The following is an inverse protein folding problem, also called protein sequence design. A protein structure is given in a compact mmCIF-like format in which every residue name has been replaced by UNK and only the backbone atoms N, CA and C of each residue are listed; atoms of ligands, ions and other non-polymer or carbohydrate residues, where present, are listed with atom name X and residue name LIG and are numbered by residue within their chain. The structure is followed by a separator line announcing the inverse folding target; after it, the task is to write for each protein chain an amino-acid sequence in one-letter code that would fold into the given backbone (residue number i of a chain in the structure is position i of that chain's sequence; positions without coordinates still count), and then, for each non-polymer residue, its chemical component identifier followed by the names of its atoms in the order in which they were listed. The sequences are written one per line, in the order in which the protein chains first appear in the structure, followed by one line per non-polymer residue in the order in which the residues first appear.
data_IF_593051684145
#
_entry.id   IF_593051684145
#
_cell.length_a   1.000
_cell.length_b   1.000
_cell.length_c   1.000
_cell.angle_alpha   90.00
_cell.angle_beta   90.00
_cell.angle_gamma   90.00
#
_symmetry.space_group_name_H-M   'P 1'
#
loop_
_entity.id
_entity.type
_entity.pdbx_description
1 polymer ?
#
# COMPACT_ATOMS: atom_id res chain seq x y z
N UNK A 1 -15.92 8.90 -21.10
CA UNK A 1 -15.03 8.97 -19.71
C UNK A 1 -13.71 9.20 -20.29
N UNK A 2 -12.81 10.15 -19.99
CA UNK A 2 -11.14 10.53 -20.13
C UNK A 2 -11.30 9.85 -18.87
N UNK A 3 -10.08 8.89 -18.69
CA UNK A 3 -9.56 8.15 -17.66
C UNK A 3 -8.79 9.08 -17.03
N UNK A 4 -8.51 9.86 -16.29
CA UNK A 4 -6.96 10.69 -16.05
C UNK A 4 -5.98 9.71 -16.12
N UNK A 5 -4.34 10.04 -17.03
CA UNK A 5 -3.75 8.84 -16.78
C UNK A 5 -2.60 9.02 -15.73
N UNK A 6 -2.63 10.40 -14.60
CA UNK A 6 -2.24 10.89 -13.17
C UNK A 6 -2.56 9.15 -12.51
N UNK A 7 -3.99 9.25 -12.59
CA UNK A 7 -4.56 7.85 -11.53
C UNK A 7 -3.34 6.89 -11.78
N UNK A 8 -3.27 6.46 -12.74
CA UNK A 8 -2.41 4.79 -13.37
C UNK A 8 -1.93 4.88 -12.64
N UNK A 9 -0.53 5.84 -12.77
CA UNK A 9 0.65 6.07 -12.35
C UNK A 9 0.81 6.00 -10.86
N UNK A 10 -0.15 7.10 -10.61
CA UNK A 10 -0.38 6.64 -9.02
C UNK A 10 -0.38 5.24 -8.45
N UNK A 11 -1.44 4.30 -9.04
CA UNK A 11 -1.69 3.23 -8.97
C UNK A 11 -0.51 1.87 -8.97
N UNK A 12 0.23 2.24 -10.10
CA UNK A 12 1.01 1.73 -10.58
C UNK A 12 2.14 2.06 -9.35
N UNK A 13 2.41 3.41 -9.09
CA UNK A 13 3.75 3.80 -7.93
C UNK A 13 3.47 3.19 -6.80
N UNK A 14 1.79 3.36 -6.49
CA UNK A 14 1.59 2.81 -5.04
C UNK A 14 1.49 0.75 -4.92
N UNK A 15 1.47 0.49 -6.06
CA UNK A 15 1.22 -0.85 -6.21
C UNK A 15 2.93 -1.42 -6.51
N UNK A 16 3.88 -0.65 -7.10
CA UNK A 16 5.36 -0.97 -7.74
C UNK A 16 5.97 -0.45 -5.83
N UNK A 17 5.73 0.43 -5.63
CA UNK A 17 6.20 1.27 -4.05
C UNK A 17 5.58 0.63 -2.93
N UNK A 18 4.65 -0.24 -2.78
CA UNK A 18 4.28 -1.80 -1.87
C UNK A 18 5.07 -2.56 -1.78
N UNK A 19 6.21 -2.97 -3.20
CA UNK A 19 7.59 -3.50 -3.71
C UNK A 19 9.16 -2.58 -3.17
N UNK A 20 8.60 -1.49 -3.48
CA UNK A 20 10.05 -0.28 -3.62
C UNK A 20 10.06 0.20 -2.36
N UNK A 21 9.99 -0.06 -1.22
CA UNK A 21 10.23 0.72 0.37
C UNK A 21 12.12 0.80 0.22
N UNK A 22 12.66 -0.15 -1.02
CA UNK A 22 13.78 -0.71 -0.25
C UNK A 22 14.72 -0.19 -1.43
N UNK A 23 14.83 -0.12 -2.71
CA UNK A 23 15.78 0.16 -3.60
C UNK A 23 16.29 1.25 -3.84
N UNK A 24 17.13 2.01 -3.10
CA UNK A 24 17.97 3.21 -3.47
C UNK A 24 18.98 2.11 -5.10
N UNK A 25 18.87 2.76 -5.73
CA UNK A 25 19.41 2.44 -7.34
C UNK A 25 20.96 2.08 -6.94
N UNK A 26 21.65 0.61 -7.13
CA UNK A 26 23.07 0.63 -7.32
C UNK A 26 23.19 1.43 -8.24
N UNK A 27 24.51 2.05 -8.08
CA UNK A 27 25.45 2.32 -9.34
C UNK A 27 25.54 1.44 -9.93
N UNK A 28 25.21 1.36 -11.40
CA UNK A 28 25.56 0.41 -12.38
C UNK A 28 27.07 -0.55 -12.36
N UNK A 29 27.37 -1.07 -11.98
CA UNK A 29 28.30 -2.07 -12.05
C UNK A 29 27.95 -3.27 -13.13
N UNK A 30 28.93 -3.42 -13.66
CA UNK A 30 29.33 -4.62 -14.72
C UNK A 30 29.34 -5.98 -14.69
N UNK A 31 28.07 -6.75 -15.47
CA UNK A 31 27.59 -8.10 -14.93
C UNK A 31 29.11 -8.99 -14.55
N UNK A 32 28.85 -9.61 -13.17
CA UNK A 32 29.68 -10.43 -12.68
C UNK A 32 29.05 -11.93 -12.70
N UNK A 33 29.03 -12.73 -13.15
CA UNK A 33 29.28 -14.27 -13.27
C UNK A 33 28.45 -14.97 -11.97
N UNK A 34 27.10 -15.31 -12.33
CA UNK A 34 26.51 -16.27 -11.57
C UNK A 34 27.22 -17.44 -10.70
N UNK A 35 27.97 -17.11 -9.84
CA UNK A 35 28.54 -18.30 -8.74
C UNK A 35 27.63 -18.40 -7.46
N UNK A 36 27.25 -19.35 -6.91
CA UNK A 36 26.34 -19.77 -6.08
C UNK A 36 27.57 -19.30 -5.15
N UNK A 37 26.80 -18.54 -4.22
CA UNK A 37 27.54 -17.35 -2.79
C UNK A 37 26.47 -18.00 -2.04
N UNK A 38 26.68 -18.47 -1.06
CA UNK A 38 25.63 -18.49 0.09
C UNK A 38 25.22 -17.14 0.41
N UNK A 39 23.83 -16.74 0.12
CA UNK A 39 23.47 -15.50 0.29
C UNK A 39 23.08 -15.05 1.52
N UNK A 40 24.14 -14.85 2.40
CA UNK A 40 24.30 -14.43 3.83
C UNK A 40 23.50 -13.08 3.41
N UNK A 41 22.09 -13.32 4.32
CA UNK A 41 21.62 -11.38 4.70
C UNK A 41 22.64 -10.92 5.37
N UNK A 42 23.12 -9.64 4.49
CA UNK A 42 24.01 -9.32 5.32
C UNK A 42 23.46 -8.49 6.53
N UNK A 43 24.36 -9.07 7.39
CA UNK A 43 23.87 -7.86 8.62
C UNK A 43 23.43 -6.97 8.50
N UNK A 44 22.60 -6.26 9.02
CA UNK A 44 22.51 -4.46 8.67
C UNK A 44 23.20 -3.78 9.60
N UNK A 45 24.51 -3.99 10.42
CA UNK A 45 25.51 -3.35 10.84
C UNK A 45 26.92 -3.56 9.89
N UNK A 46 26.70 -4.53 8.91
CA UNK A 46 27.60 -4.90 7.74
C UNK A 46 27.75 -3.82 6.51
N UNK A 47 26.39 -3.22 6.79
CA UNK A 47 25.48 -2.72 5.21
C UNK A 47 26.02 -1.01 6.03
N UNK A 48 26.16 -0.87 6.48
CA UNK A 48 26.50 0.30 6.86
C UNK A 48 28.40 0.94 6.74
N UNK A 49 28.38 2.27 6.25
CA UNK A 49 29.72 2.50 5.89
C UNK A 49 30.55 2.20 7.01
N UNK A 50 32.02 2.11 6.46
CA UNK A 50 32.93 1.26 8.01
C UNK A 50 33.20 2.74 8.81
N UNK A 51 33.08 4.07 8.74
CA UNK A 51 33.28 4.65 9.34
C UNK A 51 32.06 4.88 11.12
N UNK A 52 30.87 4.36 10.50
CA UNK A 52 29.62 4.36 11.24
C UNK A 52 29.55 2.39 11.75
N UNK A 53 30.41 1.60 11.04
CA UNK A 53 30.01 0.33 11.72
C UNK A 53 30.59 0.30 13.23
N UNK A 54 31.69 1.03 13.77
CA UNK A 54 32.55 0.86 14.94
C UNK A 54 31.15 1.48 16.15
N UNK A 55 30.59 2.42 16.29
CA UNK A 55 29.71 3.64 16.70
C UNK A 55 28.38 2.41 16.69
N UNK A 56 27.82 2.08 15.97
CA UNK A 56 27.15 1.14 15.72
C UNK A 56 26.98 0.14 16.75
N UNK A 57 27.84 -0.92 16.81
CA UNK A 57 28.52 -1.86 17.63
C UNK A 57 28.65 -1.79 18.56
N UNK A 58 29.66 -0.13 18.88
CA UNK A 58 29.56 -0.18 20.16
C UNK A 58 28.10 0.17 21.05
N UNK A 59 27.15 0.64 20.38
CA UNK A 59 25.60 1.35 20.75
C UNK A 59 25.11 0.05 21.02
N UNK A 60 25.19 -1.14 19.85
CA UNK A 60 24.44 -2.62 20.01
C UNK A 60 25.28 -3.12 21.67
N UNK A 61 26.47 -3.36 21.82
CA UNK A 61 26.53 -3.66 22.96
C UNK A 61 26.54 -2.71 24.16
N UNK A 62 25.94 -1.62 23.98
CA UNK A 62 25.71 -0.97 25.42
C UNK A 62 24.15 -1.38 25.58
N UNK A 63 23.56 -1.23 24.51
CA UNK A 63 22.19 -1.87 24.36
C UNK A 63 22.02 -3.55 24.89
N UNK A 64 22.52 -4.08 24.50
CA UNK A 64 22.72 -5.94 24.92
C UNK A 64 22.68 -5.53 26.55
N UNK A 65 24.14 -4.75 26.99
CA UNK A 65 24.32 -4.88 28.79
C UNK A 65 23.62 -4.36 29.32
N UNK A 66 22.53 -3.32 28.63
CA UNK A 66 21.86 -2.90 29.52
C UNK A 66 20.43 -4.12 29.79
N UNK A 67 19.74 -4.91 28.92
CA UNK A 67 19.04 -5.82 29.33
C UNK A 67 19.18 -6.49 30.44
N UNK A 68 18.38 -7.18 31.21
CA UNK A 68 18.34 -8.24 31.84
C UNK A 68 18.36 -9.57 31.45
N UNK A 69 19.02 -9.83 32.25
CA UNK A 69 19.30 -11.50 32.08
C UNK A 69 18.00 -12.55 31.38
N UNK A 70 16.86 -12.00 31.69
CA UNK A 70 15.45 -12.34 31.04
C UNK A 70 15.49 -12.02 29.78
N UNK A 71 15.72 -11.05 29.33
CA UNK A 71 15.47 -9.88 28.16
C UNK A 71 16.64 -10.58 27.22
N UNK A 72 17.82 -10.87 27.72
CA UNK A 72 18.74 -11.48 27.24
C UNK A 72 18.44 -12.71 26.56
N UNK A 73 18.19 -13.73 27.37
CA UNK A 73 17.53 -14.90 27.04
C UNK A 73 16.16 -15.26 25.90
N UNK A 74 15.76 -14.22 26.26
CA UNK A 74 14.23 -14.22 25.08
C UNK A 74 15.28 -13.74 24.01
N UNK A 75 16.06 -12.60 23.98
CA UNK A 75 16.43 -12.37 22.73
C UNK A 75 17.88 -13.45 22.36
N UNK A 76 18.45 -14.18 22.47
CA UNK A 76 19.03 -15.17 22.02
C UNK A 76 18.19 -16.36 21.50
N UNK A 77 16.71 -16.64 22.42
CA UNK A 77 15.83 -17.64 21.37
C UNK A 77 15.56 -16.82 20.28
N UNK A 78 14.74 -15.63 20.68
CA UNK A 78 14.29 -15.12 18.83
C UNK A 78 15.81 -15.11 17.81
N UNK A 79 16.72 -15.00 18.17
CA UNK A 79 18.18 -14.59 17.47
C UNK A 79 18.39 -16.31 16.60
N UNK A 80 18.63 -17.64 17.40
CA UNK A 80 17.82 -19.12 17.43
C UNK A 80 16.96 -18.76 16.25
N UNK A 81 15.97 -19.06 16.72
CA UNK A 81 14.34 -18.71 15.63
C UNK A 81 15.01 -18.50 14.33
N UNK A 82 15.26 -17.18 14.59
CA UNK A 82 15.94 -16.36 13.46
C UNK A 82 17.05 -17.17 12.57
N UNK A 83 17.66 -17.50 13.10
CA UNK A 83 19.04 -18.35 12.66
C UNK A 83 18.55 -19.77 11.74
N UNK A 84 17.51 -20.31 12.14
CA UNK A 84 16.89 -21.42 11.60
C UNK A 84 15.85 -21.28 10.31
N UNK A 85 15.27 -19.92 10.13
CA UNK A 85 15.04 -19.64 8.70
C UNK A 85 15.43 -19.63 8.08
N UNK A 86 15.25 -20.29 6.82
CA UNK A 86 16.11 -19.94 5.11
C UNK A 86 16.41 -18.96 4.50
N UNK A 87 17.22 -18.46 3.74
CA UNK A 87 17.72 -16.91 3.12
C UNK A 87 16.43 -15.75 3.23
N UNK A 88 15.62 -16.83 2.25
CA UNK A 88 14.28 -16.08 1.52
C UNK A 88 13.71 -15.86 2.83
N UNK A 89 13.41 -16.54 3.57
CA UNK A 89 12.46 -16.25 4.63
C UNK A 89 13.25 -15.20 5.62
N UNK A 90 14.06 -15.14 5.96
CA UNK A 90 14.88 -14.08 6.45
C UNK A 90 15.27 -12.49 5.89
N UNK A 91 15.19 -12.39 4.69
CA UNK A 91 15.13 -11.22 4.03
C UNK A 91 13.99 -10.59 4.10
N UNK A 92 12.81 -11.41 4.31
CA UNK A 92 11.40 -11.40 3.80
C UNK A 92 11.09 -10.80 5.31
N UNK A 93 11.36 -11.33 6.45
CA UNK A 93 11.42 -10.61 7.87
C UNK A 93 12.01 -9.65 8.17
N UNK A 94 13.13 -9.31 7.69
CA UNK A 94 14.33 -7.86 7.63
C UNK A 94 13.17 -7.20 6.62
N UNK A 95 13.03 -7.21 6.11
CA UNK A 95 11.76 -6.26 4.81
C UNK A 95 10.92 -5.90 5.18
N UNK A 96 9.90 -6.98 6.15
CA UNK A 96 9.04 -6.71 6.96
C UNK A 96 9.19 -5.72 8.30
N UNK A 97 10.44 -5.74 8.90
CA UNK A 97 10.90 -5.44 9.71
C UNK A 97 11.11 -3.67 9.76
N UNK A 98 12.03 -3.59 8.23
CA UNK A 98 12.09 -2.21 7.70
C UNK A 98 10.90 -1.51 7.56
N UNK A 99 10.10 -2.29 6.62
CA UNK A 99 8.69 -1.56 6.36
C UNK A 99 7.95 -0.89 7.81
N UNK A 100 8.07 -1.42 8.58
CA UNK A 100 7.20 -1.21 9.81
C UNK A 100 7.87 -0.16 10.67
N UNK A 101 9.59 0.01 10.73
CA UNK A 101 10.09 1.32 11.15
C UNK A 101 10.02 2.43 10.52
N UNK A 102 9.68 2.69 8.88
CA UNK A 102 9.68 3.42 7.85
C UNK A 102 8.24 3.94 8.65
N UNK A 103 7.30 2.98 8.54
CA UNK A 103 6.05 3.37 8.87
C UNK A 103 5.56 4.00 10.22
N UNK A 104 6.36 3.40 11.14
CA UNK A 104 6.28 3.74 12.50
C UNK A 104 7.22 5.28 13.03
N UNK A 105 8.10 5.46 11.81
CA UNK A 105 8.88 6.87 11.68
C UNK A 105 7.90 8.40 10.77
N UNK A 106 7.33 7.46 9.88
CA UNK A 106 6.35 8.47 9.35
C UNK A 106 4.93 9.13 10.22
N UNK A 107 4.61 7.95 10.64
CA UNK A 107 3.52 8.12 11.89
C UNK A 107 3.80 8.48 12.48
N UNK A 108 4.72 8.79 13.26
CA UNK A 108 5.27 10.12 14.24
C UNK A 108 5.86 11.36 13.80
N UNK A 109 5.92 11.44 12.41
CA UNK A 109 6.17 12.33 12.09
C UNK A 109 5.36 13.07 11.16
N UNK A 110 4.02 12.50 10.86
CA UNK A 110 2.89 13.03 10.64
C UNK A 110 1.71 13.11 11.94
N UNK A 111 1.97 12.94 13.00
CA UNK A 111 1.38 13.14 13.85
C UNK A 111 1.46 14.71 14.43
N UNK A 112 0.33 15.24 14.71
CA UNK A 112 0.12 16.80 15.49
C UNK A 112 0.94 17.39 16.20
N UNK A 113 1.57 18.32 16.60
CA UNK A 113 2.74 18.63 17.40
C UNK A 113 2.29 18.54 18.73
N UNK A 114 1.03 18.66 19.15
CA UNK A 114 0.69 18.09 20.51
C UNK A 114 0.55 16.92 20.98
N UNK A 115 0.47 15.71 20.35
CA UNK A 115 -0.06 14.99 20.21
C UNK A 115 1.02 13.96 19.93
N UNK A 116 2.56 14.36 19.31
CA UNK A 116 3.67 14.22 19.29
C UNK A 116 4.16 14.45 20.98
N UNK A 117 3.90 15.53 21.04
CA UNK A 117 4.82 15.96 22.78
C UNK A 117 4.26 15.14 23.78
N UNK A 118 2.75 14.94 24.00
CA UNK A 118 1.92 13.99 24.52
C UNK A 118 2.62 12.46 24.75
N UNK A 119 2.67 12.47 23.48
CA UNK A 119 3.00 10.76 23.15
C UNK A 119 4.93 10.65 23.94
N UNK A 120 5.65 12.07 23.77
CA UNK A 120 7.20 12.30 24.39
C UNK A 120 7.06 11.78 25.85
N UNK A 121 6.21 12.30 26.44
CA UNK A 121 6.01 12.51 27.81
C UNK A 121 5.44 11.29 28.59
N UNK A 122 5.17 9.77 27.75
CA UNK A 122 4.72 8.98 28.52
C UNK A 122 6.02 8.19 28.34
N UNK A 123 5.91 7.07 29.53
CA UNK A 123 6.98 6.08 29.61
C UNK A 123 7.36 5.24 28.70
N UNK A 124 8.77 4.64 28.83
CA UNK A 124 9.33 4.02 27.22
C UNK A 124 8.36 2.75 26.91
N UNK A 125 8.02 2.64 27.78
CA UNK A 125 7.32 1.23 27.08
C UNK A 125 5.58 1.48 26.85
N UNK A 126 4.62 2.55 27.69
CA UNK A 126 4.02 3.45 27.24
C UNK A 126 3.76 3.82 25.92
N UNK A 127 4.79 4.62 25.65
CA UNK A 127 5.25 5.04 24.23
C UNK A 127 5.32 4.25 23.12
N UNK A 128 6.02 3.10 23.54
CA UNK A 128 6.16 1.51 22.15
C UNK A 128 4.88 1.26 22.42
N UNK A 129 4.26 0.60 23.47
CA UNK A 129 2.74 0.17 23.39
C UNK A 129 1.89 1.16 22.71
N UNK A 130 1.55 2.30 23.04
CA UNK A 130 0.93 2.85 21.71
C UNK A 130 1.12 3.44 20.66
N UNK A 131 2.72 3.55 20.66
CA UNK A 131 2.88 3.39 19.05
C UNK A 131 2.86 2.39 17.89
N UNK A 132 3.01 1.09 18.82
CA UNK A 132 2.93 -0.32 18.25
C UNK A 132 1.06 -0.21 17.52
N UNK A 133 0.50 0.44 18.58
CA UNK A 133 -1.02 0.52 18.40
C UNK A 133 -1.66 1.29 17.13
N UNK A 134 -0.89 2.67 17.59
CA UNK A 134 -1.51 3.34 16.38
C UNK A 134 -1.02 2.99 14.81
N UNK A 135 -0.02 2.31 15.16
CA UNK A 135 0.92 1.92 13.65
C UNK A 135 -0.07 0.74 12.95
N UNK A 136 -0.34 -0.21 13.93
CA UNK A 136 -1.24 -1.42 13.42
C UNK A 136 -2.51 -1.14 13.41
N UNK A 137 -3.13 0.39 13.35
CA UNK A 137 -4.30 0.43 13.45
C UNK A 137 -4.11 1.50 11.80
N UNK A 138 -3.43 2.23 11.59
CA UNK A 138 -2.59 2.75 10.25
C UNK A 138 -2.86 1.32 9.38
N UNK A 139 -2.23 0.24 9.92
CA UNK A 139 -1.89 -0.85 8.70
C UNK A 139 -3.26 -1.74 8.34
N UNK A 140 -3.65 -1.56 9.55
CA UNK A 140 -5.75 -2.31 8.87
C UNK A 140 -6.35 -1.21 8.50
N UNK A 141 -6.36 0.24 8.46
CA UNK A 141 -7.01 1.09 7.65
C UNK A 141 -6.62 0.92 6.14
N UNK A 142 -5.26 1.19 6.13
CA UNK A 142 -4.58 0.94 4.47
C UNK A 142 -5.36 -0.66 4.05
N UNK A 143 -5.13 -1.75 4.93
CA UNK A 143 -5.69 -2.69 4.17
C UNK A 143 -6.93 -3.09 4.05
N UNK A 144 -7.72 -2.36 4.64
CA UNK A 144 -9.80 -1.66 4.52
C UNK A 144 -9.42 -0.89 3.18
N UNK A 145 -8.56 -0.02 2.92
CA UNK A 145 -8.73 0.93 1.95
C UNK A 145 -8.41 -0.31 0.63
N UNK A 146 -7.40 -0.47 0.88
CA UNK A 146 -7.41 -1.46 -0.42
C UNK A 146 -8.32 -2.98 -0.93
N UNK A 147 -8.91 -3.55 0.33
CA UNK A 147 -9.73 -4.20 0.17
C UNK A 147 -11.14 -3.82 -0.32
N UNK A 148 -11.05 -2.04 0.24
CA UNK A 148 -12.29 -1.58 -0.48
C UNK A 148 -12.23 -0.92 -1.99
N UNK A 149 -10.82 -1.15 -2.46
CA UNK A 149 -10.68 -1.25 -4.14
C UNK A 149 -10.88 -2.48 -5.06
N UNK A 150 -10.83 -3.76 -4.23
CA UNK A 150 -10.87 -4.98 -4.98
C UNK A 150 -11.73 -4.98 -5.63
N UNK A 151 -12.17 -5.50 -7.10
CA UNK A 151 -13.28 -6.52 -7.60
C UNK A 151 -13.75 -7.50 -6.76
N UNK A 152 -15.23 -7.70 -6.69
CA UNK A 152 -15.74 -8.36 -5.73
C UNK A 152 -15.14 -10.00 -6.05
N UNK A 153 -15.21 -10.32 -6.93
CA UNK A 153 -14.80 -11.59 -7.21
C UNK A 153 -13.00 -11.80 -6.59
N UNK A 154 -12.51 -11.44 -6.75
CA UNK A 154 -11.17 -10.92 -5.95
C UNK A 154 -11.41 -11.31 -4.31
N UNK A 155 -12.24 -10.56 -3.80
CA UNK A 155 -12.81 -10.24 -2.36
C UNK A 155 -13.14 -11.46 -2.08
N UNK A 156 -14.38 -12.30 -2.75
CA UNK A 156 -14.64 -13.31 -2.63
C UNK A 156 -13.69 -14.97 -2.28
N UNK A 157 -12.69 -14.59 -2.97
CA UNK A 157 -11.43 -15.33 -3.81
C UNK A 157 -10.81 -15.49 -2.31
N UNK A 158 -10.50 -13.82 -1.72
CA UNK A 158 -9.52 -14.30 -0.37
C UNK A 158 -10.29 -14.44 0.51
N UNK A 159 -11.48 -13.90 0.60
CA UNK A 159 -12.20 -14.43 2.25
C UNK A 159 -12.54 -16.03 2.27
N UNK A 160 -12.76 -16.70 0.76
CA UNK A 160 -13.00 -18.00 0.94
C UNK A 160 -10.95 -19.05 1.19
N UNK A 161 -10.28 -18.51 0.79
CA UNK A 161 -9.19 -18.50 1.17
C UNK A 161 -8.18 -19.00 2.24
N UNK A 162 -7.41 -19.68 2.41
CA UNK A 162 -7.04 -19.97 3.41
C UNK A 162 -6.06 -18.98 3.72
N UNK A 163 -5.43 -18.37 5.34
CA UNK A 163 -4.54 -17.36 5.25
C UNK A 163 -3.25 -17.75 4.66
N UNK A 164 -2.96 -18.87 4.53
CA UNK A 164 -1.40 -19.54 3.78
C UNK A 164 -1.46 -18.86 2.08
N UNK A 165 -2.60 -18.74 1.68
CA UNK A 165 -2.98 -18.72 0.06
C UNK A 165 -3.08 -17.57 -0.35
N UNK A 166 -3.23 -16.51 0.89
CA UNK A 166 -3.94 -15.13 0.38
C UNK A 166 -2.39 -14.69 -0.13
N UNK A 167 -1.29 -14.68 0.52
CA UNK A 167 -0.30 -13.72 -0.06
C UNK A 167 -0.29 -14.34 -1.69
N UNK A 168 0.23 -15.62 -2.34
CA UNK A 168 -0.38 -15.61 -3.41
C UNK A 168 -1.35 -15.34 -4.24
N UNK A 169 -2.78 -14.96 -3.61
CA UNK A 169 -3.78 -15.14 -4.37
C UNK A 169 -3.70 -13.07 -4.93
N UNK A 170 -3.15 -12.55 -3.89
CA UNK A 170 -2.85 -11.24 -4.20
C UNK A 170 -2.00 -10.66 -4.94
N UNK A 171 -0.51 -11.57 -4.91
CA UNK A 171 0.44 -11.30 -5.99
C UNK A 171 -0.05 -11.67 -6.80
N UNK A 172 -0.80 -12.92 -7.39
CA UNK A 172 -1.32 -13.01 -8.94
C UNK A 172 -2.46 -11.94 -9.09
N UNK A 173 -3.32 -11.06 -8.14
CA UNK A 173 -3.79 -10.01 -8.45
C UNK A 173 -3.11 -8.43 -9.00
N UNK A 174 -1.95 -8.40 -8.08
CA UNK A 174 -0.91 -7.30 -8.36
C UNK A 174 -0.69 -7.21 -9.96
N UNK A 175 0.20 -8.75 -10.00
CA UNK A 175 0.38 -9.08 -11.68
C UNK A 175 -0.64 -8.82 -12.79
N UNK A 176 -1.84 -9.40 -12.94
CA UNK A 176 -2.83 -9.46 -13.58
C UNK A 176 -3.05 -7.60 -14.04
N UNK A 177 -2.96 -6.78 -12.70
CA UNK A 177 -3.59 -5.62 -12.44
C UNK A 177 -2.69 -4.81 -12.84
N UNK A 178 -1.09 -5.06 -12.72
CA UNK A 178 0.01 -3.86 -13.39
C UNK A 178 -0.25 -4.20 -14.69
N UNK A 179 -0.01 -5.76 -15.43
CA UNK A 179 0.25 -5.93 -16.72
C UNK A 179 -1.21 -5.30 -17.50
N UNK A 180 -2.17 -4.81 -17.10
CA UNK A 180 -3.59 -4.72 -17.83
C UNK A 180 -2.73 -2.90 -17.61
N UNK A 181 -2.60 -2.16 -16.20
CA UNK A 181 -2.68 -0.67 -16.30
C UNK A 181 -1.65 -0.61 -17.13
N UNK A 182 -0.50 -1.62 -17.52
CA UNK A 182 1.10 -0.96 -18.04
C UNK A 182 1.02 -1.24 -19.84
N UNK A 183 -0.49 -2.20 -20.08
CA UNK A 183 -0.50 -2.00 -21.38
C UNK A 183 -1.57 -0.65 -21.74
N UNK A 184 -2.11 -0.73 -21.06
CA UNK A 184 -2.89 0.87 -21.34
C UNK A 184 -2.23 1.88 -21.13
N UNK A 185 -1.24 2.06 -20.12
CA UNK A 185 -0.21 3.05 -20.63
C UNK A 185 0.53 2.82 -21.38
N UNK A 186 1.17 2.12 -21.92
CA UNK A 186 1.71 2.13 -23.14
C UNK A 186 1.06 2.39 -23.87
N UNK A 187 -0.13 1.92 -24.40
CA UNK A 187 -0.93 2.67 -25.56
C UNK A 187 -1.41 3.98 -25.45
N UNK A 188 -1.70 4.44 -24.08
CA UNK A 188 -2.22 5.61 -24.15
C UNK A 188 -1.09 7.16 -24.56
N UNK A 189 -0.03 6.45 -23.36
CA UNK A 189 0.97 7.83 -23.27
C UNK A 189 1.91 7.80 -24.43
N UNK A 190 2.06 6.32 -24.80
CA UNK A 190 2.98 6.34 -26.77
C UNK A 190 2.48 6.95 -27.48
N UNK A 191 0.52 7.30 -27.79
CA UNK A 191 0.01 7.80 -28.35
C UNK A 191 0.12 9.40 -28.19
N UNK A 192 0.00 9.52 -26.72
CA UNK A 192 0.02 11.13 -26.54
C UNK A 192 1.37 11.60 -27.00
N UNK A 193 2.12 10.92 -26.79
CA UNK A 193 3.82 11.45 -27.17
C UNK A 193 4.38 11.10 -28.55
N UNK A 194 3.33 10.46 -29.61
CA UNK A 194 3.70 10.49 -30.81
C UNK A 194 4.50 8.91 -31.31
N UNK A 195 4.85 8.15 -30.34
CA UNK A 195 4.94 6.92 -30.47
C UNK A 195 3.89 6.51 -31.56
N UNK A 196 4.91 5.47 -32.76
CA UNK A 196 3.91 4.84 -34.04
C UNK A 196 3.39 3.76 -32.89
N UNK A 197 2.85 2.64 -33.68
CA UNK A 197 2.05 1.29 -33.14
C UNK A 197 3.39 0.44 -33.05
N UNK A 198 4.36 0.25 -34.38
CA UNK A 198 5.66 -0.75 -34.23
C UNK A 198 6.25 -0.90 -32.55
N UNK A 199 6.72 0.63 -32.41
CA UNK A 199 7.02 0.73 -31.37
C UNK A 199 6.34 0.57 -30.04
N UNK A 200 4.67 0.69 -30.00
CA UNK A 200 4.05 0.74 -28.91
C UNK A 200 3.77 -0.80 -28.38
N UNK A 201 4.09 -1.50 -29.79
CA UNK A 201 4.07 -3.17 -29.46
C UNK A 201 5.48 -3.63 -28.99
N UNK A 202 6.43 -3.10 -29.40
CA UNK A 202 7.84 -3.62 -28.77
C UNK A 202 7.85 -3.16 -27.47
N UNK A 203 6.84 -2.13 -27.04
CA UNK A 203 7.45 -1.71 -25.47
C UNK A 203 5.89 -2.84 -24.60
N UNK A 204 4.87 -2.75 -25.48
CA UNK A 204 3.98 -4.27 -25.21
C UNK A 204 4.54 -5.58 -25.23
N UNK A 205 5.98 -5.87 -25.44
CA UNK A 205 6.54 -7.08 -25.72
C UNK A 205 7.32 -7.59 -24.43
N UNK A 206 7.85 -6.13 -23.90
CA UNK A 206 8.88 -6.48 -22.47
C UNK A 206 8.42 -7.02 -21.57
N UNK A 207 9.57 -7.76 -20.89
CA UNK A 207 9.15 -8.06 -19.09
C UNK A 207 8.46 -7.16 -18.02
N UNK A 208 7.39 -7.77 -17.25
CA UNK A 208 6.95 -6.82 -16.61
C UNK A 208 7.68 -5.43 -15.74
N UNK A 209 8.85 -6.17 -15.26
CA UNK A 209 9.91 -4.65 -14.35
C UNK A 209 10.40 -3.52 -15.57
N UNK A 210 10.70 -4.26 -17.10
CA UNK A 210 10.70 -3.35 -17.72
C UNK A 210 9.34 -2.36 -18.78
N UNK A 211 8.46 -3.43 -18.59
CA UNK A 211 7.81 -2.39 -19.07
C UNK A 211 7.16 -1.07 -18.02
N UNK A 212 7.02 -1.58 -16.69
CA UNK A 212 7.12 -0.75 -15.72
C UNK A 212 7.69 0.53 -16.20
N UNK A 213 9.28 0.16 -16.24
CA UNK A 213 9.89 1.27 -16.22
C UNK A 213 9.89 1.90 -17.73
N UNK A 214 9.67 1.40 -19.11
CA UNK A 214 9.13 2.05 -19.82
C UNK A 214 7.71 2.78 -19.42
N UNK A 215 6.74 2.58 -19.26
CA UNK A 215 5.25 3.17 -18.73
C UNK A 215 6.28 4.55 -17.96
N UNK A 216 7.20 4.76 -17.26
CA UNK A 216 7.58 5.94 -16.25
C UNK A 216 8.26 6.67 -17.46
N UNK A 217 9.26 6.31 -18.26
CA UNK A 217 10.04 6.87 -19.28
C UNK A 217 8.59 7.71 -20.28
N UNK A 218 8.01 6.67 -20.62
CA UNK A 218 6.47 7.83 -21.30
C UNK A 218 5.85 8.72 -20.66
N UNK A 219 5.36 8.36 -19.27
CA UNK A 219 4.95 9.54 -18.44
C UNK A 219 5.70 10.80 -18.54
N UNK A 220 7.00 10.17 -18.17
CA UNK A 220 7.92 12.05 -18.07
C UNK A 220 7.68 12.71 -19.52
N UNK A 221 8.20 11.65 -20.21
CA UNK A 221 8.37 12.44 -21.46
C UNK A 221 7.00 13.04 -22.10
N UNK A 222 5.73 12.49 -21.81
CA UNK A 222 4.06 13.13 -21.92
C UNK A 222 4.56 14.85 -21.23
N UNK A 223 4.57 14.40 -19.88
CA UNK A 223 4.85 15.78 -18.71
C UNK A 223 5.94 16.76 -19.20
N UNK A 224 6.87 16.19 -19.83
CA UNK A 224 7.83 17.29 -20.62
C UNK A 224 6.83 18.05 -21.87
N UNK A 225 6.21 17.33 -22.59
CA UNK A 225 5.63 17.92 -23.84
C UNK A 225 4.71 18.50 -23.01
N UNK A 226 3.90 18.25 -22.58
CA UNK A 226 2.67 19.18 -21.56
C UNK A 226 3.19 20.29 -21.12
N UNK A 227 4.32 20.34 -20.05
CA UNK A 227 5.37 21.87 -19.72
C UNK A 227 5.46 22.13 -21.21
N UNK A 228 6.06 22.15 -22.22
CA UNK A 228 6.25 22.87 -23.52
C UNK A 228 5.25 23.90 -24.17
N UNK A 229 4.36 22.98 -24.16
CA UNK A 229 2.92 23.04 -24.80
C UNK A 229 1.92 24.15 -23.99
N UNK A 230 1.86 23.30 -22.58
CA UNK A 230 0.59 24.10 -21.88
C UNK A 230 1.18 25.30 -20.66
N UNK A 231 2.84 24.95 -20.54
CA UNK A 231 3.43 26.06 -19.32
C UNK A 231 4.00 25.04 -18.26
N UNK A 232 4.46 25.46 -17.33
CA UNK A 232 4.92 24.44 -15.92
C UNK A 232 3.71 24.42 -14.73
N UNK A 233 3.83 23.10 -14.12
CA UNK A 233 3.05 23.01 -13.41
C UNK A 233 2.72 24.49 -12.16
N UNK A 234 1.65 24.71 -11.77
CA UNK A 234 2.01 25.69 -10.78
C UNK A 234 2.40 26.17 -9.52
N UNK A 235 3.16 26.99 -9.48
CA UNK A 235 4.22 26.82 -8.68
C UNK A 235 5.54 26.82 -8.85
N UNK A 236 5.57 26.14 -10.13
CA UNK A 236 7.18 25.13 -10.59
C UNK A 236 7.63 26.38 -11.17
N UNK A 237 8.82 26.69 -10.66
CA UNK A 237 10.00 27.98 -11.13
C UNK A 237 10.57 26.78 -12.35
N UNK A 238 11.12 27.65 -13.58
CA UNK A 238 11.71 26.91 -14.85
C UNK A 238 13.39 25.99 -13.99
N UNK A 239 13.94 26.99 -13.44
CA UNK A 239 14.94 26.18 -12.83
C UNK A 239 14.85 24.95 -12.05
N UNK A 240 13.81 25.01 -11.13
CA UNK A 240 13.23 23.71 -10.60
C UNK A 240 12.81 22.22 -11.80
N UNK A 241 11.83 22.64 -12.60
CA UNK A 241 11.44 22.44 -13.52
C UNK A 241 12.75 21.67 -14.23
N UNK A 242 14.00 22.07 -14.17
CA UNK A 242 15.10 21.89 -15.69
C UNK A 242 16.11 20.70 -14.55
N UNK A 243 15.75 20.83 -13.35
CA UNK A 243 16.42 19.81 -12.48
C UNK A 243 15.83 18.78 -12.61
N UNK A 244 14.39 19.25 -12.01
CA UNK A 244 13.67 17.91 -12.36
C UNK A 244 13.64 16.67 -13.28
N UNK A 245 13.99 17.56 -14.54
CA UNK A 245 13.68 16.38 -16.09
C UNK A 245 15.18 16.00 -15.74
N UNK A 246 16.65 16.24 -15.55
CA UNK A 246 17.55 15.29 -15.24
C UNK A 246 17.82 13.91 -14.46
N UNK A 247 16.63 14.19 -13.61
CA UNK A 247 16.39 12.96 -12.78
C UNK A 247 15.88 12.03 -13.24
N UNK A 248 16.08 10.48 -13.39
CA UNK A 248 15.80 9.50 -13.53
C UNK A 248 14.28 9.27 -13.62
N UNK A 249 13.23 8.55 -14.16
CA UNK A 249 11.91 8.54 -13.97
C UNK A 249 11.50 8.53 -12.46
N UNK A 250 12.02 7.62 -12.00
CA UNK A 250 11.71 7.13 -10.37
C UNK A 250 11.68 8.20 -10.16
N UNK A 251 12.81 8.62 -9.78
CA UNK A 251 13.08 10.09 -9.26
C UNK A 251 12.50 11.15 -9.70
N UNK A 252 12.33 11.62 -10.60
CA UNK A 252 11.41 12.65 -11.57
C UNK A 252 9.97 12.39 -10.67
N UNK A 253 9.70 10.99 -10.73
CA UNK A 253 8.00 11.22 -10.45
C UNK A 253 7.94 11.47 -8.39
N UNK A 254 8.68 10.44 -7.77
CA UNK A 254 8.97 10.78 -6.67
C UNK A 254 9.26 12.04 -5.95
N UNK A 255 9.87 12.87 -6.87
CA UNK A 255 9.69 14.18 -6.66
C UNK A 255 8.64 15.83 -6.88
N UNK A 256 7.93 14.96 -8.13
CA UNK A 256 6.79 15.60 -8.30
C UNK A 256 5.80 15.16 -7.68
N UNK A 257 5.81 14.40 -7.01
CA UNK A 257 4.74 14.05 -5.40
C UNK A 257 4.92 14.78 -4.31
N UNK A 258 6.42 14.61 -4.19
CA UNK A 258 6.76 16.00 -3.32
C UNK A 258 6.44 16.94 -3.29
N UNK A 259 6.41 17.76 -4.48
CA UNK A 259 6.23 19.09 -5.27
C UNK A 259 4.74 18.95 -5.03
N UNK A 260 3.37 18.15 -5.34
CA UNK A 260 2.33 17.77 -5.54
C UNK A 260 1.76 18.20 -3.72
N UNK A 261 2.14 17.40 -2.93
CA UNK A 261 1.93 17.27 -1.42
C UNK A 261 2.01 18.49 -0.68
N UNK A 262 3.83 19.07 -0.96
CA UNK A 262 3.50 20.36 -0.59
C UNK A 262 2.87 21.39 -0.77
N UNK A 263 2.51 21.23 -2.10
CA UNK A 263 1.53 22.37 -2.46
C UNK A 263 -0.05 22.49 -1.83
N UNK A 264 -0.17 21.39 -2.37
CA UNK A 264 -1.69 21.25 -1.08
C UNK A 264 -1.98 21.63 0.22
N UNK A 265 -0.62 21.30 0.65
CA UNK A 265 -0.51 21.37 2.33
C UNK A 265 -0.32 23.00 2.34
N UNK A 266 0.56 23.57 1.60
CA UNK A 266 0.64 25.49 1.22
C UNK A 266 -0.61 26.03 0.95
N UNK A 267 -1.52 25.33 -0.16
CA UNK A 267 -2.72 26.02 -0.43
C UNK A 267 -3.67 26.18 0.17
N UNK A 268 -4.07 27.59 0.86
CA UNK A 268 -5.25 27.68 1.56
C UNK A 268 -6.65 27.19 1.05
N UNK A 269 -7.29 26.44 2.38
CA UNK A 269 -8.71 25.35 1.53
C UNK A 269 -9.66 26.16 0.64
N UNK A 270 -9.62 27.50 0.88
CA UNK A 270 -10.83 28.24 -0.30
C UNK A 270 -10.66 29.08 -1.41
N UNK A 271 -8.91 29.10 -1.90
CA UNK A 271 -8.58 29.32 -2.57
C UNK A 271 -8.87 29.60 -4.29
N UNK A 272 -9.74 28.39 -4.61
CA UNK A 272 -10.05 28.13 -6.03
C UNK A 272 -11.49 27.74 -5.57
N UNK A 273 -12.54 28.15 -5.17
CA UNK A 273 -13.90 28.11 -5.34
C UNK A 273 -14.48 28.69 -7.30
N UNK A 274 -13.35 29.20 -7.82
CA UNK A 274 -14.29 30.12 -9.05
C UNK A 274 -13.65 29.22 -10.26
N UNK A 275 -13.38 28.05 -10.25
CA UNK A 275 -13.07 26.78 -11.50
C UNK A 275 -14.06 25.93 -11.58
N UNK A 276 -15.59 26.31 -11.55
CA UNK A 276 -16.21 24.82 -11.73
C UNK A 276 -15.56 24.02 -12.62
N UNK A 277 -15.51 22.53 -12.36
CA UNK A 277 -14.74 21.53 -13.44
C UNK A 277 -16.36 21.45 -14.67
N UNK A 278 -15.74 21.62 -15.61
CA UNK A 278 -16.42 21.91 -16.93
C UNK A 278 -16.59 20.44 -16.87
N UNK A 279 -16.69 19.45 -16.44
CA UNK A 279 -17.20 17.98 -17.26
C UNK A 279 -19.02 17.62 -16.56
N UNK A 280 -19.76 17.55 -17.86
CA UNK A 280 -20.76 16.78 -17.71
C UNK A 280 -21.41 16.35 -16.44
N UNK A 281 -22.01 17.16 -15.36
CA UNK A 281 -22.82 16.56 -14.17
C UNK A 281 -23.05 14.98 -14.27
N UNK A 282 -22.71 13.81 -14.57
CA UNK A 282 -23.24 12.61 -14.25
C UNK A 282 -24.31 12.64 -12.90
N UNK A 283 -25.50 12.10 -12.98
CA UNK A 283 -26.73 12.13 -11.95
C UNK A 283 -26.18 11.42 -10.80
N UNK A 284 -25.06 10.60 -11.07
CA UNK A 284 -24.21 10.01 -9.90
C UNK A 284 -23.19 10.49 -8.67
N UNK A 285 -23.38 11.75 -9.14
CA UNK A 285 -22.17 12.66 -8.89
C UNK A 285 -22.95 12.85 -6.97
N UNK A 286 -22.13 12.43 -6.04
CA UNK A 286 -22.68 12.95 -4.85
C UNK A 286 -22.44 14.50 -4.56
N UNK A 287 -23.48 15.18 -3.93
CA UNK A 287 -23.16 16.82 -3.75
C UNK A 287 -22.12 17.12 -2.79
N UNK A 288 -21.58 18.23 -2.71
CA UNK A 288 -20.37 18.64 -2.63
C UNK A 288 -20.73 18.43 -0.40
N UNK A 289 -21.90 18.93 -0.20
CA UNK A 289 -21.58 18.52 1.46
C UNK A 289 -21.72 17.26 1.66
N UNK A 290 -22.27 16.03 0.56
CA UNK A 290 -22.38 14.90 1.08
C UNK A 290 -20.95 14.48 0.76
N UNK A 291 -20.29 14.19 0.27
CA UNK A 291 -18.71 14.10 -0.04
C UNK A 291 -18.43 14.50 0.76
N UNK A 292 -18.36 15.59 1.45
CA UNK A 292 -17.26 16.37 2.52
C UNK A 292 -17.95 15.48 4.29
N UNK A 293 -19.57 15.34 4.16
CA UNK A 293 -19.60 14.22 5.35
C UNK A 293 -19.37 12.90 5.24
N UNK A 294 -19.03 11.98 3.49
CA UNK A 294 -18.33 10.66 3.42
C UNK A 294 -17.18 10.80 4.07
N UNK A 295 -16.36 12.19 3.71
CA UNK A 295 -14.97 11.96 3.55
C UNK A 295 -14.72 12.44 5.34
N UNK A 296 -15.05 13.14 6.02
CA UNK A 296 -15.05 13.00 7.38
C UNK A 296 -15.23 11.61 7.58
N UNK A 297 -16.36 11.17 7.91
CA UNK A 297 -16.95 9.93 8.13
C UNK A 297 -15.48 8.84 7.70
N UNK A 298 -15.04 8.85 6.75
CA UNK A 298 -14.21 8.11 6.26
C UNK A 298 -12.92 8.00 7.46
N UNK A 299 -12.51 9.22 7.76
CA UNK A 299 -11.38 10.12 8.62
C UNK A 299 -11.90 9.29 10.35
N UNK A 300 -12.87 9.53 10.41
CA UNK A 300 -13.82 9.18 11.89
C UNK A 300 -13.75 7.72 11.74
N UNK A 301 -13.99 6.82 11.13
CA UNK A 301 -13.93 5.74 11.13
C UNK A 301 -12.50 4.78 11.47
N UNK A 302 -11.24 5.79 11.40
CA UNK A 302 -9.91 5.52 12.22
C UNK A 302 -9.80 6.11 13.56
N UNK A 303 -9.33 5.00 13.57
CA UNK A 303 -8.57 5.26 15.15
C UNK A 303 -8.04 6.17 15.22
N UNK A 304 -8.08 7.36 16.31
CA UNK A 304 -7.38 8.77 16.00
C UNK A 304 -5.97 8.78 17.39
N UNK A 305 -5.25 9.42 17.17
CA UNK A 305 -3.92 9.13 17.66
C UNK A 305 -4.00 9.72 19.13
N UNK A 306 -4.47 10.66 19.19
CA UNK A 306 -4.82 11.18 20.22
C UNK A 306 -6.08 9.85 21.77
N UNK A 307 -6.67 9.69 21.06
CA UNK A 307 -7.05 8.64 21.83
C UNK A 307 -6.63 7.69 22.37
N UNK A 308 -5.66 6.94 21.40
CA UNK A 308 -4.27 5.83 21.81
C UNK A 308 -3.87 6.41 22.94
N UNK A 309 -3.44 7.65 23.13
CA UNK A 309 -2.46 8.19 23.89
C UNK A 309 -3.07 8.67 25.00
N UNK A 310 -4.43 8.84 25.32
CA UNK A 310 -5.76 9.24 26.41
C UNK A 310 -5.47 8.08 26.99
N UNK A 311 -6.13 6.88 26.42
CA UNK A 311 -6.43 5.62 26.96
C UNK A 311 -4.97 4.66 27.55
N UNK A 312 -4.14 4.92 27.29
CA UNK A 312 -2.64 4.11 27.09
C UNK A 312 -2.70 3.67 28.46
N UNK A 313 -3.05 4.08 29.38
CA UNK A 313 -3.10 3.61 30.95
C UNK A 313 -3.78 2.52 31.27
N UNK A 314 -4.90 2.60 30.29
CA UNK A 314 -6.06 1.23 30.66
C UNK A 314 -5.28 0.04 30.18
N UNK A 315 -5.96 -1.11 30.62
CA UNK A 315 -5.99 -2.50 30.72
C UNK A 315 -6.21 -2.56 28.85
N UNK A 316 -5.86 -3.68 28.13
CA UNK A 316 -5.19 -3.35 26.61
C UNK A 316 -6.94 -4.09 26.26
N UNK A 317 -7.93 -4.42 27.07
CA UNK A 317 -9.80 -5.17 26.71
C UNK A 317 -10.15 -4.00 26.65
N UNK A 318 -10.07 -3.17 28.49
CA UNK A 318 -10.65 -1.72 28.77
C UNK A 318 -10.72 -0.52 27.44
N UNK A 319 -9.24 -0.44 27.12
CA UNK A 319 -8.76 0.37 26.18
C UNK A 319 -9.59 0.33 24.74
N UNK A 320 -9.13 -0.92 24.46
CA UNK A 320 -10.31 -1.54 23.13
C UNK A 320 -11.55 -1.14 23.11
N UNK A 321 -12.46 -1.52 24.13
CA UNK A 321 -13.95 -1.09 24.66
C UNK A 321 -14.09 0.58 24.29
N UNK A 322 -12.87 1.36 25.17
CA UNK A 322 -13.05 2.63 25.65
C UNK A 322 -12.79 3.78 23.45
N UNK A 323 -11.95 2.88 22.82
CA UNK A 323 -11.66 3.34 22.17
C UNK A 323 -12.61 3.26 20.87
N UNK A 324 -13.59 1.72 20.99
CA UNK A 324 -14.69 1.84 20.47
C UNK A 324 -15.60 2.23 20.20
N UNK A 325 -16.04 2.12 21.41
CA UNK A 325 -16.57 3.48 22.00
C UNK A 325 -16.83 4.83 21.63
N UNK A 326 -16.04 6.00 21.96
CA UNK A 326 -15.08 7.14 21.58
C UNK A 326 -15.35 7.16 19.71
N UNK A 327 -15.03 6.09 18.88
CA UNK A 327 -15.34 6.13 17.61
C UNK A 327 -16.69 5.76 16.86
N UNK A 328 -17.61 5.16 17.81
CA UNK A 328 -18.77 5.28 17.18
C UNK A 328 -19.54 6.25 17.66
N UNK A 329 -19.34 6.80 18.83
CA UNK A 329 -20.01 8.67 19.01
C UNK A 329 -19.77 9.54 17.84
N UNK A 330 -18.35 9.78 16.93
CA UNK A 330 -17.62 10.80 16.27
C UNK A 330 -18.62 10.02 15.21
N UNK A 331 -18.88 8.63 14.90
CA UNK A 331 -19.28 8.32 13.36
C UNK A 331 -20.63 8.75 13.78
N UNK A 332 -21.33 8.67 14.79
CA UNK A 332 -22.94 8.60 14.75
C UNK A 332 -23.11 9.93 14.80
N UNK A 333 -22.35 11.34 15.06
CA UNK A 333 -22.30 12.42 15.18
C UNK A 333 -22.04 13.01 13.24
N UNK A 334 -21.20 12.57 12.92
CA UNK A 334 -20.91 12.93 11.13
C UNK A 334 -22.18 12.23 10.65
N UNK A 335 -22.90 11.31 11.13
CA UNK A 335 -23.73 10.57 10.48
C UNK A 335 -24.96 11.48 10.60
N UNK A 336 -25.13 12.35 11.69
CA UNK A 336 -26.55 13.02 11.86
C UNK A 336 -26.23 14.24 11.65
N UNK A 337 -24.68 15.01 11.60
CA UNK A 337 -24.71 16.41 11.26
C UNK A 337 -24.84 16.46 9.45
N UNK A 338 -24.36 15.57 8.76
CA UNK A 338 -24.79 15.20 7.28
C UNK A 338 -25.61 14.63 7.10
N UNK A 339 -26.36 14.25 7.74
CA UNK A 339 -27.53 13.45 7.25
C UNK A 339 -27.82 12.53 6.31
N UNK A 340 -26.74 11.29 6.23
CA UNK A 340 -26.01 10.32 5.95
C UNK A 340 -27.09 9.42 5.72
N UNK A 341 -27.38 8.98 7.18
CA UNK A 341 -28.39 7.73 6.96
C UNK A 341 -29.91 8.85 7.62
N UNK A 342 -30.63 8.00 7.95
CA UNK A 342 -32.43 8.29 8.26
C UNK A 342 -32.11 8.54 9.69
N UNK A 343 -32.79 9.07 10.29
CA UNK A 343 -32.56 9.70 11.65
C UNK A 343 -33.31 8.35 12.96
N UNK A 344 -34.19 7.10 12.28
CA UNK A 344 -34.80 6.11 13.18
C UNK A 344 -33.25 4.97 13.24
N UNK A 345 -32.36 4.97 12.26
CA UNK A 345 -31.31 4.46 11.93
C UNK A 345 -30.05 4.64 12.92
N UNK A 346 -30.06 6.21 13.65
CA UNK A 346 -29.15 6.58 14.03
C UNK A 346 -29.30 6.19 15.56
N UNK A 347 -30.53 5.84 16.13
CA UNK A 347 -30.77 4.91 17.52
C UNK A 347 -30.04 3.49 17.60
N UNK A 348 -29.70 2.61 16.43
CA UNK A 348 -29.76 1.76 16.11
C UNK A 348 -28.17 1.48 16.32
N UNK A 349 -27.41 2.54 15.33
CA UNK A 349 -26.50 2.40 15.61
C UNK A 349 -25.41 2.88 16.78
N UNK A 350 -25.89 3.77 17.74
CA UNK A 350 -25.47 4.22 18.86
C UNK A 350 -25.05 3.00 20.37
N UNK A 351 -26.33 2.00 19.96
CA UNK A 351 -25.80 0.42 20.85
C UNK A 351 -25.69 -0.60 19.96
N UNK A 352 -25.33 -0.55 18.54
CA UNK A 352 -24.62 -1.09 17.66
C UNK A 352 -23.30 -1.70 17.78
N UNK A 353 -23.13 -3.25 18.14
CA UNK A 353 -21.72 -4.27 18.32
C UNK A 353 -20.51 -3.34 16.91
N UNK A 354 -19.36 -3.81 17.46
CA UNK A 354 -18.50 -3.26 16.28
C UNK A 354 -18.45 -3.68 15.64
N UNK A 355 -18.84 -5.27 14.84
CA UNK A 355 -18.93 -5.60 13.36
C UNK A 355 -19.74 -5.15 12.85
N UNK A 356 -21.27 -5.12 13.47
CA UNK A 356 -22.18 -4.70 12.45
C UNK A 356 -22.26 -3.40 12.12
N UNK A 357 -21.65 -2.56 13.29
CA UNK A 357 -21.46 -1.20 12.97
C UNK A 357 -20.50 -0.21 11.58
N UNK A 358 -19.42 -1.76 11.63
CA UNK A 358 -17.98 -1.66 10.54
C UNK A 358 -19.29 -1.94 9.00
N UNK A 359 -19.73 -3.01 9.25
CA UNK A 359 -21.02 -3.57 7.81
C UNK A 359 -21.42 -2.19 7.48
N UNK A 360 -22.79 -1.24 8.02
CA UNK A 360 -23.00 -0.21 7.92
C UNK A 360 -22.50 0.52 7.35
N UNK A 361 -21.22 1.35 7.98
CA UNK A 361 -20.25 2.03 7.45
C UNK A 361 -19.87 1.77 6.31
N UNK A 362 -19.87 0.74 6.01
CA UNK A 362 -18.90 -0.24 4.60
C UNK A 362 -19.73 0.48 3.74
N UNK A 363 -21.27 0.04 3.75
CA UNK A 363 -22.65 0.82 3.12
C UNK A 363 -22.63 2.01 2.93
N UNK A 364 -22.26 2.94 4.07
CA UNK A 364 -22.61 4.22 3.62
C UNK A 364 -21.30 5.03 3.02
N UNK A 365 -20.68 4.06 3.09
CA UNK A 365 -19.00 4.85 2.31
C UNK A 365 -18.95 4.24 1.12
N UNK A 366 -19.73 3.55 0.26
CA UNK A 366 -19.56 3.05 -0.93
C UNK A 366 -19.98 3.68 -1.97
N UNK A 367 -20.47 5.22 -2.17
CA UNK A 367 -19.99 5.72 -2.81
C UNK A 367 -19.17 6.68 -2.94
N UNK A 368 -18.69 6.91 -2.12
CA UNK A 368 -17.20 7.53 -2.05
C UNK A 368 -16.15 6.35 -2.67
N UNK A 369 -16.16 5.15 -2.73
CA UNK A 369 -15.51 4.22 -3.09
C UNK A 369 -15.58 4.31 -4.57
N UNK A 370 -16.82 4.19 -5.03
CA UNK A 370 -17.27 4.32 -6.49
C UNK A 370 -16.95 5.14 -7.08
N UNK A 371 -16.95 6.43 -6.93
CA UNK A 371 -16.47 7.49 -7.51
C UNK A 371 -15.16 7.46 -7.62
N UNK A 372 -14.00 6.65 -6.87
CA UNK A 372 -12.55 6.65 -7.16
C UNK A 372 -12.41 5.20 -8.28
N UNK A 373 -13.65 4.47 -8.32
CA UNK A 373 -13.40 3.00 -8.82
C UNK A 373 -13.08 3.28 -10.73
N UNK A 374 -11.94 3.00 -11.30
CA UNK A 374 -11.46 2.58 -12.22
C UNK A 374 -12.57 2.66 -13.25
N UNK A 375 -12.82 3.23 -13.92
CA UNK A 375 -13.68 3.25 -15.33
C UNK A 375 -13.31 1.80 -16.08
N UNK A 376 -14.34 0.95 -15.55
CA UNK A 376 -14.61 -0.68 -16.46
C UNK A 376 -14.53 -0.21 -17.41
N UNK A 377 -13.51 -0.26 -18.78
CA UNK A 377 -13.57 -0.50 -19.62
C UNK A 377 -14.43 -1.65 -19.86
N UNK A 378 -16.04 -1.47 -20.48
CA UNK A 378 -16.91 -2.09 -21.09
C UNK A 378 -16.80 -3.73 -21.17
N UNK A 379 -17.40 -4.70 -20.18
CA UNK A 379 -17.40 -6.07 -20.19
C UNK A 379 -16.78 -6.40 -21.25
N UNK A 380 -14.89 -6.58 -20.90
CA UNK A 380 -14.14 -7.47 -21.17
C UNK A 380 -14.68 -8.57 -20.25
N UNK A 381 -15.76 -9.75 -21.17
CA UNK A 381 -16.32 -10.79 -20.62
C UNK A 381 -15.60 -11.41 -20.14
N UNK A 382 -15.00 -11.98 -18.96
CA UNK A 382 -13.95 -12.72 -17.99
C UNK A 382 -13.15 -13.50 -18.72
N UNK A 383 -12.49 -13.47 -19.36
CA UNK A 383 -11.82 -14.72 -19.92
C UNK A 383 -12.54 -15.82 -19.29
N UNK A 384 -12.78 -17.37 -20.20
CA UNK A 384 -12.87 -18.10 -19.27
C UNK A 384 -11.73 -18.82 -18.78
N UNK A 385 -11.67 -18.98 -17.25
CA UNK A 385 -10.61 -19.49 -16.54
C UNK A 385 -10.42 -20.70 -17.54
N UNK A 386 -8.47 -20.63 -17.42
CA UNK A 386 -7.81 -21.25 -17.94
C UNK A 386 -7.58 -22.10 -16.69
N UNK A 387 -8.09 -22.65 -16.08
CA UNK A 387 -7.98 -23.82 -15.03
C UNK A 387 -7.11 -24.77 -15.62
N UNK A 388 -6.05 -24.80 -15.01
CA UNK A 388 -4.75 -25.88 -15.76
C UNK A 388 -5.45 -27.07 -15.87
N UNK A 389 -5.57 -27.82 -16.60
CA UNK A 389 -6.06 -29.11 -17.12
C UNK A 389 -6.04 -29.97 -15.88
N UNK A 390 -6.50 -30.33 -14.73
CA UNK A 390 -6.50 -31.42 -14.38
C UNK A 390 -5.87 -32.91 -14.83
N UNK A 391 -4.27 -32.97 -14.19
CA UNK A 391 -3.74 -33.53 -14.93
C UNK A 391 -4.67 -35.37 -14.64
N UNK A 392 -4.94 -35.62 -15.95
CA UNK A 392 -5.50 -36.94 -16.01
C UNK A 392 -5.32 -38.33 -14.97
N UNK A 393 -6.07 -38.50 -14.55
CA UNK A 393 -5.95 -39.61 -13.74
C UNK A 393 -5.91 -41.22 -14.73
N UNK A 394 -4.77 -40.99 -14.50
CA UNK A 394 -3.71 -42.65 -15.36
C UNK A 394 -4.99 -43.24 -14.95
N UNK A 395 -5.90 -44.14 -15.93
CA UNK A 395 -6.27 -45.41 -16.19
C UNK A 395 -5.57 -46.32 -15.15
N UNK A 396 -5.47 -47.39 -14.72
CA UNK A 396 -4.89 -48.48 -14.34
C UNK A 396 -5.06 -49.58 -15.76
N UNK A 397 -4.04 -49.46 -16.18
CA UNK A 397 -3.49 -50.90 -17.39
C UNK A 397 -4.02 -52.16 -16.91
N UNK A 398 -4.97 -52.70 -16.95
CA UNK A 398 -5.10 -54.01 -17.01
C UNK A 398 -4.49 -54.86 -17.58
N UNK A 399 -3.07 -55.21 -17.53
CA UNK A 399 -2.22 -56.63 -17.76
C UNK A 399 -2.79 -57.73 -17.67
N UNK A 400 -3.61 -58.47 -18.90
CA UNK A 400 -3.89 -59.64 -18.40
C UNK A 400 -3.24 -60.54 -18.99
N UNK A 401 -2.44 -61.52 -18.31
CA UNK A 401 -1.80 -62.52 -18.40
C UNK A 401 -0.38 -62.90 -18.29
N UNK A 402 0.15 -63.12 -16.57
CA UNK A 402 1.24 -64.40 -16.72
C UNK A 402 0.67 -65.36 -16.03
N UNK A 403 0.81 -66.72 -15.94
CA UNK A 403 0.76 -68.39 -14.78
C UNK A 403 1.66 -68.40 -14.95
N UNK A 404 1.71 -68.92 -13.82
CA UNK A 404 2.75 -70.32 -13.09
C UNK A 404 3.97 -70.21 -12.57
N UNK A 405 4.23 -70.48 -11.63
CA UNK A 405 5.61 -71.23 -11.24
C UNK A 405 6.04 -70.89 -9.89
N UNK A 406 5.80 -71.97 -8.52
CA UNK A 406 6.66 -73.39 -8.41
C UNK A 406 7.21 -72.47 -6.97
N UNK A 407 6.37 -73.36 -6.20
CA UNK A 407 7.14 -73.56 -4.56
C UNK A 407 8.59 -72.80 -4.16
N UNK A 408 8.92 -73.02 -3.14
CA UNK A 408 9.35 -72.83 -2.11
C UNK A 408 9.04 -72.51 -0.85
#
# INVERSE_FOLDING_TARGET
MRCDPTFLVVALLALASCDRGANVAPSAQPSVELASRDDAVANPIEVLPAAQREPALENAKKRWESLTVEERASALTRYEEFARLGSAERTELVERARRMRETMQRVQSELPLPVRERLRQLEPDKRREAMREIVTDEARARGQEIRAKLPDAWLDRLESARPEERPAILAQFRERHLKRIADFAIEHLGASVGLDDAERRRLGALSMPERVQAVLDLRKRALEKDASENGLPPGMTAEDWKELVRLEPEAFFARMQDYRRKRVASEPPDADASNPPTNPVDPSALTPQRREGLQRLLRAVQQQAEDVIELVDLPKEERRTRLFELRRARCVEILRAYRLVPPDKLGELETMGEKRLHEVLRHVLQPLRRSESWPARGDVKPEPDTTPPKSGAREPRIVPGLRDGGRC
#
